data_IF_799663502866
#
_entry.id   IF_799663502866
#
_cell.length_a   1.000
_cell.length_b   1.000
_cell.length_c   1.000
_cell.angle_alpha   90.00
_cell.angle_beta   90.00
_cell.angle_gamma   90.00
#
_symmetry.space_group_name_H-M   'P 1'
#
loop_
_entity.id
_entity.type
_entity.pdbx_description
1 polymer ?
#
# COMPACT_ATOMS: atom_id res chain seq x y z
N UNK A 1 -0.67 -0.82 -2.08
CA UNK A 1 0.12 -2.24 -2.86
C UNK A 1 0.57 -3.53 -2.74
N UNK A 2 0.26 -3.71 -3.78
CA UNK A 2 0.41 -5.23 -4.03
C UNK A 2 1.52 -5.99 -4.76
N UNK A 3 1.79 -7.27 -3.94
CA UNK A 3 2.70 -7.85 -4.61
C UNK A 3 2.25 -9.11 -5.20
N UNK A 4 2.82 -9.75 -6.09
CA UNK A 4 2.07 -10.64 -7.10
C UNK A 4 3.51 -11.65 -7.50
N UNK A 5 3.08 -13.09 -7.39
CA UNK A 5 4.14 -14.06 -8.06
C UNK A 5 4.25 -13.76 -9.63
N UNK A 6 4.97 -14.16 -10.24
CA UNK A 6 5.32 -14.24 -12.03
C UNK A 6 4.11 -15.39 -12.25
N UNK A 7 3.02 -15.99 -11.57
CA UNK A 7 2.03 -16.79 -11.76
C UNK A 7 0.61 -16.00 -11.60
N UNK A 8 0.73 -14.78 -11.60
CA UNK A 8 -0.06 -13.93 -10.77
C UNK A 8 -1.12 -14.32 -9.34
N UNK A 9 -0.30 -14.95 -9.07
CA UNK A 9 -0.57 -15.02 -7.65
C UNK A 9 -0.53 -13.98 -6.30
N UNK A 10 -1.32 -13.14 -5.99
CA UNK A 10 -1.51 -12.45 -4.95
C UNK A 10 -0.72 -12.89 -3.32
N UNK A 11 0.19 -12.11 -3.57
CA UNK A 11 0.77 -12.80 -1.95
C UNK A 11 1.19 -12.12 -0.71
N UNK A 12 0.24 -10.66 -1.36
CA UNK A 12 0.38 -9.51 -0.53
C UNK A 12 -0.20 -8.67 -1.04
N UNK A 13 -0.99 -7.82 0.20
CA UNK A 13 -2.27 -6.81 -0.19
C UNK A 13 -2.10 -5.76 0.95
N UNK A 14 -1.73 -4.13 0.68
CA UNK A 14 -1.54 -3.22 2.03
C UNK A 14 -2.13 -1.83 1.45
N UNK A 15 -3.58 -1.22 2.18
CA UNK A 15 -3.77 -0.44 1.38
C UNK A 15 -3.39 0.92 2.58
N UNK A 16 -3.24 2.23 2.26
CA UNK A 16 -3.81 3.14 3.22
C UNK A 16 -4.01 4.21 2.33
N UNK A 17 -4.80 4.71 3.32
CA UNK A 17 -5.60 5.89 2.99
C UNK A 17 -5.08 7.44 3.49
N UNK A 18 -4.68 8.22 2.96
CA UNK A 18 -4.67 9.60 3.32
C UNK A 18 -5.67 10.21 3.20
N UNK A 19 -6.30 11.22 4.31
CA UNK A 19 -7.52 12.38 3.91
C UNK A 19 -7.22 13.03 4.16
N UNK A 20 -7.42 14.27 2.82
CA UNK A 20 -7.32 15.67 2.68
C UNK A 20 -8.04 16.29 3.52
N UNK A 21 -7.34 17.04 4.80
CA UNK A 21 -8.94 18.18 5.38
C UNK A 21 -9.27 18.90 4.52
N UNK A 22 -10.48 18.49 4.21
CA UNK A 22 -11.59 19.83 3.59
C UNK A 22 -11.45 20.94 4.26
N UNK A 23 -10.36 21.81 4.30
CA UNK A 23 -10.44 23.03 4.53
C UNK A 23 -11.41 24.03 4.75
N UNK A 24 -12.31 23.69 3.41
CA UNK A 24 -13.75 24.23 3.15
C UNK A 24 -14.76 23.95 3.80
N UNK A 25 -14.90 22.90 4.75
CA UNK A 25 -16.05 21.68 4.82
C UNK A 25 -15.78 21.61 6.57
N UNK A 26 -14.38 21.97 7.11
CA UNK A 26 -14.22 21.60 8.49
C UNK A 26 -13.94 23.26 8.94
N UNK A 27 -13.41 24.15 8.27
CA UNK A 27 -13.48 25.51 8.72
C UNK A 27 -14.34 26.74 8.05
N UNK A 28 -15.46 26.71 8.64
CA UNK A 28 -17.00 27.96 7.72
C UNK A 28 -18.17 27.47 8.75
N UNK A 29 -18.72 28.83 8.17
CA UNK A 29 -20.37 28.81 8.96
C UNK A 29 -20.88 28.21 8.14
N UNK A 30 -20.67 27.81 6.56
CA UNK A 30 -21.32 26.52 6.45
C UNK A 30 -21.82 25.31 6.41
N UNK A 31 -22.71 24.88 6.59
CA UNK A 31 -22.86 23.29 7.34
C UNK A 31 -22.56 22.51 5.63
N UNK A 32 -21.81 22.20 5.46
CA UNK A 32 -21.48 21.02 4.70
C UNK A 32 -22.07 19.88 4.39
N UNK A 33 -21.99 18.98 5.63
CA UNK A 33 -22.40 17.74 5.83
C UNK A 33 -22.63 18.12 7.39
N UNK A 34 -23.10 16.93 7.99
CA UNK A 34 -24.23 17.45 9.77
C UNK A 34 -22.95 17.45 11.18
N UNK A 35 -23.31 17.74 12.14
CA UNK A 35 -22.17 18.05 13.17
C UNK A 35 -21.27 16.59 13.37
N UNK A 36 -22.00 15.51 13.02
CA UNK A 36 -21.34 14.18 13.41
C UNK A 36 -19.88 13.64 12.35
N UNK A 37 -19.91 14.60 11.24
CA UNK A 37 -18.58 14.30 10.17
C UNK A 37 -17.74 15.85 10.78
N UNK A 38 -18.00 16.87 11.20
CA UNK A 38 -16.91 17.67 12.30
C UNK A 38 -16.42 17.34 13.50
N UNK A 39 -16.79 16.15 14.31
CA UNK A 39 -16.44 15.77 15.57
C UNK A 39 -15.04 14.25 14.93
N UNK A 40 -14.80 14.01 14.09
CA UNK A 40 -14.00 12.85 13.40
C UNK A 40 -12.30 12.88 13.13
N UNK A 41 -12.43 14.20 13.51
CA UNK A 41 -10.78 14.48 13.64
C UNK A 41 -9.83 14.06 14.28
N UNK A 42 -9.77 12.74 14.94
CA UNK A 42 -8.84 12.40 15.95
C UNK A 42 -7.55 12.03 15.39
N UNK A 43 -7.03 12.32 13.76
CA UNK A 43 -5.76 12.40 13.40
C UNK A 43 -5.57 12.81 12.18
N UNK A 44 -4.63 13.66 11.98
CA UNK A 44 -4.40 14.56 10.41
C UNK A 44 -3.37 13.42 9.93
N UNK A 45 -4.05 12.82 8.50
CA UNK A 45 -3.59 11.72 7.62
C UNK A 45 -3.22 12.17 6.66
N UNK A 46 -3.56 13.67 5.85
CA UNK A 46 -3.39 13.93 4.56
C UNK A 46 -1.53 13.93 4.11
N UNK A 47 -1.41 14.36 3.08
CA UNK A 47 0.04 14.47 2.15
C UNK A 47 -0.69 16.24 2.35
N UNK A 48 0.45 16.90 2.70
CA UNK A 48 0.36 18.20 2.55
C UNK A 48 1.28 18.47 0.87
N UNK A 49 0.42 20.00 0.76
CA UNK A 49 1.29 20.28 -0.78
C UNK A 49 2.86 20.00 -1.14
N UNK A 50 3.26 19.51 -1.74
CA UNK A 50 5.03 19.33 -1.98
C UNK A 50 5.84 18.27 -0.78
N UNK A 51 4.63 18.01 0.35
CA UNK A 51 5.18 16.98 1.25
C UNK A 51 5.97 16.04 0.71
N UNK A 52 6.82 15.45 0.95
CA UNK A 52 7.49 13.96 0.61
C UNK A 52 7.21 12.84 1.71
N UNK A 53 5.97 11.45 1.40
CA UNK A 53 5.88 10.42 2.35
C UNK A 53 6.62 9.68 2.02
N UNK A 54 7.27 8.85 3.21
CA UNK A 54 8.17 7.74 2.91
C UNK A 54 7.66 6.48 3.77
N UNK A 55 6.83 5.79 3.06
CA UNK A 55 6.10 4.79 3.51
C UNK A 55 7.24 3.34 3.29
N UNK A 56 6.91 2.42 4.33
CA UNK A 56 7.31 0.95 4.55
C UNK A 56 6.57 -0.13 4.16
N UNK A 57 6.72 -1.13 3.57
CA UNK A 57 5.72 -2.07 3.32
C UNK A 57 6.61 -3.66 3.72
N UNK A 58 6.47 -3.84 4.88
CA UNK A 58 7.05 -5.12 5.20
C UNK A 58 5.86 -6.54 4.63
N UNK A 59 6.64 -7.10 3.45
CA UNK A 59 6.28 -8.19 2.55
C UNK A 59 6.94 -9.75 3.83
N UNK A 60 5.61 -10.40 4.09
CA UNK A 60 6.15 -11.88 4.30
C UNK A 60 5.93 -12.67 3.24
N UNK A 61 7.25 -12.73 2.53
CA UNK A 61 7.17 -13.96 1.24
C UNK A 61 7.11 -15.34 1.93
N UNK A 62 6.07 -16.21 1.35
CA UNK A 62 5.85 -17.50 1.42
C UNK A 62 6.79 -18.30 1.30
N UNK A 63 7.40 -19.20 2.38
CA UNK A 63 8.49 -20.22 2.25
C UNK A 63 7.91 -22.10 2.59
N UNK A 64 9.08 -22.52 1.78
CA UNK A 64 8.85 -24.27 2.10
C UNK A 64 9.82 -24.62 3.01
N UNK A 65 9.43 -25.03 4.09
CA UNK A 65 10.53 -25.79 5.06
C UNK A 65 10.85 -27.12 4.39
N UNK A 66 11.93 -27.37 3.15
CA UNK A 66 12.56 -28.94 2.46
C UNK A 66 13.93 -29.38 3.36
N UNK A 67 13.22 -30.81 3.94
CA UNK A 67 14.41 -31.38 4.37
C UNK A 67 15.15 -31.91 3.14
N UNK A 68 16.62 -31.25 3.72
CA UNK A 68 18.10 -31.57 2.53
C UNK A 68 19.17 -32.12 3.70
N UNK A 69 19.23 -32.93 3.49
CA UNK A 69 20.50 -33.80 4.05
C UNK A 69 20.42 -33.05 5.65
N UNK A 70 19.39 -33.88 6.37
CA UNK A 70 18.94 -34.22 7.67
C UNK A 70 19.11 -32.81 8.49
N UNK A 71 19.33 -31.56 7.84
CA UNK A 71 19.26 -30.17 8.37
C UNK A 71 17.66 -29.47 7.94
N UNK A 72 16.89 -28.87 8.39
CA UNK A 72 15.45 -28.07 7.62
C UNK A 72 16.04 -26.89 7.32
N UNK A 73 15.44 -26.66 5.67
CA UNK A 73 15.96 -25.24 4.99
C UNK A 73 15.03 -24.67 4.65
N UNK A 74 14.24 -23.08 4.75
CA UNK A 74 13.39 -22.80 4.53
C UNK A 74 14.35 -22.38 2.75
N UNK A 75 13.42 -22.78 1.90
CA UNK A 75 13.42 -22.61 0.21
C UNK A 75 12.25 -21.61 0.30
N UNK A 76 12.64 -20.67 -0.99
CA UNK A 76 11.63 -19.67 -1.52
C UNK A 76 10.84 -20.51 -2.60
N UNK A 77 9.16 -20.58 -2.27
CA UNK A 77 8.49 -21.40 -3.06
C UNK A 77 8.97 -20.76 -4.81
N UNK A 78 8.90 -19.33 -5.09
CA UNK A 78 9.17 -18.32 -6.44
C UNK A 78 10.69 -17.84 -6.02
N UNK A 79 11.17 -17.13 -7.11
CA UNK A 79 12.34 -16.63 -7.21
C UNK A 79 12.38 -15.24 -7.26
N UNK A 80 11.04 -14.61 -8.05
CA UNK A 80 10.80 -13.15 -8.83
C UNK A 80 9.75 -13.06 -7.60
N UNK A 81 9.60 -11.79 -7.39
CA UNK A 81 8.21 -11.23 -7.00
C UNK A 81 7.97 -9.98 -8.10
N UNK A 82 6.80 -9.74 -8.12
CA UNK A 82 6.50 -8.38 -9.27
C UNK A 82 5.83 -7.81 -8.12
N UNK A 83 6.02 -6.43 -8.03
CA UNK A 83 5.69 -5.16 -6.48
C UNK A 83 4.77 -4.30 -7.31
N UNK A 84 3.84 -4.15 -7.14
CA UNK A 84 3.10 -2.74 -7.90
C UNK A 84 2.36 -2.11 -6.79
N UNK A 85 2.72 -0.10 -6.86
CA UNK A 85 2.28 0.99 -5.85
C UNK A 85 1.66 1.70 -6.63
N UNK A 86 0.31 1.92 -6.26
CA UNK A 86 -0.34 2.43 -7.61
C UNK A 86 -1.15 3.24 -6.22
N UNK A 87 -0.87 4.92 -6.39
CA UNK A 87 -1.93 6.14 -5.25
C UNK A 87 -2.69 6.46 -6.31
N UNK A 88 -3.96 6.48 -6.01
CA UNK A 88 -5.33 7.07 -6.32
C UNK A 88 -5.37 7.84 -5.37
N UNK A 89 -5.79 9.42 -6.28
CA UNK A 89 -6.62 10.08 -5.77
C UNK A 89 -8.19 9.88 -5.74
N UNK A 90 -9.26 9.64 -5.05
CA UNK A 90 -10.78 9.27 -5.05
C UNK A 90 -10.78 10.17 -4.61
N UNK A 91 -12.21 11.22 -5.21
CA UNK A 91 -12.29 12.52 -4.67
C UNK A 91 -13.79 12.54 -3.68
N UNK A 92 -13.78 11.22 -3.93
CA UNK A 92 -15.40 10.86 -3.15
C UNK A 92 -15.25 9.75 -1.97
N UNK A 93 -14.33 9.28 -2.01
CA UNK A 93 -13.68 7.82 -1.36
C UNK A 93 -14.59 6.96 -1.95
N UNK A 94 -15.51 7.05 -3.04
CA UNK A 94 -15.46 5.77 -4.31
C UNK A 94 -15.14 5.64 -5.56
N UNK A 95 -14.52 4.42 -5.71
CA UNK A 95 -14.33 3.98 -7.13
C UNK A 95 -15.47 4.28 -8.36
N UNK A 96 -16.12 5.02 -8.62
CA UNK A 96 -17.31 5.60 -9.32
C UNK A 96 -16.96 5.94 -10.42
N UNK A 97 -15.82 5.93 -11.12
CA UNK A 97 -15.46 6.47 -12.49
C UNK A 97 -15.07 7.94 -12.75
N UNK A 98 -14.82 8.39 -11.04
CA UNK A 98 -14.01 10.02 -11.15
C UNK A 98 -12.72 10.11 -10.55
N UNK A 99 -11.73 8.51 -9.96
CA UNK A 99 -10.89 8.49 -9.72
C UNK A 99 -9.79 8.31 -10.47
N UNK A 100 -8.46 9.01 -10.45
CA UNK A 100 -7.39 9.20 -10.95
C UNK A 100 -6.51 8.70 -10.03
N UNK A 101 -5.85 8.04 -11.31
CA UNK A 101 -4.60 7.59 -10.76
C UNK A 101 -3.01 8.83 -10.93
N UNK A 102 -2.86 9.25 -9.58
CA UNK A 102 -1.52 9.97 -9.41
C UNK A 102 -0.03 9.75 -9.75
N UNK A 103 -0.12 8.31 -8.51
CA UNK A 103 1.17 7.46 -8.91
C UNK A 103 1.60 6.10 -9.56
N UNK A 104 2.32 5.64 -9.92
CA UNK A 104 2.54 4.42 -10.53
C UNK A 104 3.38 3.49 -10.57
N UNK A 105 4.00 2.69 -9.80
CA UNK A 105 5.38 1.90 -10.06
C UNK A 105 5.21 0.78 -9.76
N UNK A 106 5.93 -0.25 -11.25
CA UNK A 106 5.93 -1.71 -11.17
C UNK A 106 7.44 -1.75 -10.95
N UNK A 107 7.79 -3.01 -9.93
CA UNK A 107 8.84 -3.26 -10.06
C UNK A 107 8.90 -4.86 -9.86
N UNK A 108 9.46 -5.74 -10.73
CA UNK A 108 10.11 -6.96 -10.58
C UNK A 108 11.49 -6.90 -9.42
N UNK A 109 11.10 -7.95 -8.53
CA UNK A 109 12.31 -8.35 -7.66
C UNK A 109 12.75 -9.31 -7.61
N UNK A 110 13.92 -9.67 -7.63
CA UNK A 110 15.13 -10.91 -7.58
C UNK A 110 15.30 -11.15 -5.99
N UNK A 111 14.71 -12.48 -5.26
CA UNK A 111 15.10 -12.51 -4.51
C UNK A 111 16.02 -13.48 -4.25
N UNK A 112 16.53 -13.74 -5.18
CA UNK A 112 18.07 -14.80 -5.05
C UNK A 112 19.21 -13.54 -5.38
N UNK A 113 19.09 -12.74 -5.49
CA UNK A 113 20.22 -11.74 -5.74
C UNK A 113 20.05 -10.99 -4.68
N UNK A 114 19.01 -10.11 -4.02
CA UNK A 114 19.18 -9.15 -3.31
C UNK A 114 18.39 -10.00 -1.98
N UNK A 115 18.51 -10.60 -1.73
CA UNK A 115 18.16 -11.52 -0.20
C UNK A 115 19.26 -12.68 -0.19
N UNK A 116 19.97 -11.69 0.58
CA UNK A 116 21.36 -12.43 1.32
C UNK A 116 20.71 -13.24 2.75
N UNK A 117 21.12 -14.28 3.20
CA UNK A 117 20.21 -15.12 4.00
C UNK A 117 21.73 -14.66 4.92
N UNK A 118 21.55 -13.93 6.29
CA UNK A 118 22.71 -13.93 7.10
C UNK A 118 21.91 -14.62 8.28
#
# INVERSE_FOLDING_TARGET
MTATTPDDEEVYREEKIYMPFPARMGRGKEMGRGPYEKSGILRETSIGPLARVHETFEIAYPYEDMEKDGDTRRELLNDELNVSVVLWYVPFGEFDGSEVVFYEEEKTLDLKTEWIWR
#
